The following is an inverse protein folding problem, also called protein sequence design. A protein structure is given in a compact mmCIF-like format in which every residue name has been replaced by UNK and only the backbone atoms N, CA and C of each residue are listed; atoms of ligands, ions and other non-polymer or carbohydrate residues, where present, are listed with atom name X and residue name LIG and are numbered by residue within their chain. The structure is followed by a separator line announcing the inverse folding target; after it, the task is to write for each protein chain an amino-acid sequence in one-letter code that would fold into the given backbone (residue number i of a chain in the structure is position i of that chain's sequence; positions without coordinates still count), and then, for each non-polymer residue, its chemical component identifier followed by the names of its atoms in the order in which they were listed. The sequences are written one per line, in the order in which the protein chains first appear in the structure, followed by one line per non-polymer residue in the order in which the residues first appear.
data_IF_265439200267
#
_entry.id   IF_265439200267
#
_cell.length_a   1.000
_cell.length_b   1.000
_cell.length_c   1.000
_cell.angle_alpha   90.00
_cell.angle_beta   90.00
_cell.angle_gamma   90.00
#
_symmetry.space_group_name_H-M   'P 1'
#
loop_
_entity.id
_entity.type
_entity.pdbx_description
1 polymer ?
#
# COMPACT_ATOMS: atom_id res chain seq x y z
N UNK A 1 -58.98 -27.14 -54.31
CA UNK A 1 -57.50 -27.88 -54.30
C UNK A 1 -57.58 -28.16 -52.97
N UNK A 2 -56.73 -29.08 -52.75
CA UNK A 2 -56.62 -29.97 -51.39
C UNK A 2 -55.46 -29.13 -50.35
N UNK A 3 -55.71 -28.93 -49.55
CA UNK A 3 -54.38 -28.84 -48.45
C UNK A 3 -55.11 -29.11 -47.19
N UNK A 4 -54.71 -30.45 -46.21
CA UNK A 4 -55.34 -31.07 -45.37
C UNK A 4 -54.37 -30.50 -43.84
N UNK A 5 -54.38 -30.38 -42.58
CA UNK A 5 -53.95 -30.12 -41.43
C UNK A 5 -53.49 -31.25 -40.76
N UNK A 6 -51.96 -31.12 -40.36
CA UNK A 6 -51.85 -31.74 -39.25
C UNK A 6 -50.98 -31.58 -38.22
N UNK A 7 -50.65 -31.30 -37.07
CA UNK A 7 -50.07 -31.19 -35.88
C UNK A 7 -48.59 -31.26 -35.92
N UNK A 8 -47.91 -30.29 -35.60
CA UNK A 8 -46.64 -29.89 -34.87
C UNK A 8 -46.46 -30.78 -33.90
N UNK A 9 -45.67 -31.85 -33.50
CA UNK A 9 -45.06 -32.49 -32.16
C UNK A 9 -43.99 -31.55 -31.89
N UNK A 10 -43.68 -31.76 -30.43
CA UNK A 10 -42.86 -31.32 -30.24
C UNK A 10 -41.80 -32.44 -29.55
N UNK A 11 -40.64 -32.59 -30.29
CA UNK A 11 -39.29 -33.41 -30.03
C UNK A 11 -38.10 -32.62 -29.14
N UNK A 12 -37.59 -33.51 -28.24
CA UNK A 12 -36.67 -33.03 -27.68
C UNK A 12 -35.43 -34.09 -27.87
N UNK A 13 -34.42 -34.20 -28.28
CA UNK A 13 -33.00 -34.35 -28.19
C UNK A 13 -31.90 -33.47 -28.97
N UNK A 14 -30.53 -33.69 -28.86
CA UNK A 14 -30.36 -34.69 -27.59
C UNK A 14 -28.72 -33.86 -26.64
N UNK A 15 -28.84 -34.21 -25.65
CA UNK A 15 -27.61 -33.73 -24.67
C UNK A 15 -26.33 -33.88 -25.27
N UNK A 16 -25.66 -32.07 -25.68
CA UNK A 16 -24.28 -32.42 -26.10
C UNK A 16 -23.13 -33.04 -25.19
N UNK A 17 -22.53 -33.71 -25.90
CA UNK A 17 -21.66 -34.49 -25.03
C UNK A 17 -20.03 -33.80 -25.32
N UNK A 18 -20.22 -32.75 -24.04
CA UNK A 18 -18.96 -32.13 -23.89
C UNK A 18 -17.33 -32.96 -23.59
N UNK A 19 -17.14 -33.43 -24.80
CA UNK A 19 -15.75 -34.23 -24.77
C UNK A 19 -14.63 -33.34 -23.68
N UNK A 20 -14.18 -34.16 -22.90
CA UNK A 20 -12.62 -34.23 -22.38
C UNK A 20 -11.97 -33.40 -23.31
N UNK A 21 -11.30 -32.55 -23.34
CA UNK A 21 -10.26 -32.21 -23.24
C UNK A 21 -9.26 -31.83 -21.41
N UNK A 22 -8.90 -32.66 -20.77
CA UNK A 22 -8.29 -33.14 -19.25
C UNK A 22 -6.93 -31.75 -20.02
N UNK A 23 -7.24 -30.23 -19.82
CA UNK A 23 -6.07 -29.80 -19.18
C UNK A 23 -5.62 -29.95 -18.42
N UNK A 24 -4.56 -30.52 -18.20
CA UNK A 24 -3.40 -31.37 -16.72
C UNK A 24 -2.81 -30.09 -15.94
N UNK A 25 -4.00 -29.40 -15.33
CA UNK A 25 -3.56 -28.73 -14.17
C UNK A 25 -1.86 -29.31 -13.65
N UNK A 26 -0.85 -29.04 -13.61
CA UNK A 26 0.11 -28.86 -13.00
C UNK A 26 0.05 -28.61 -11.89
N UNK A 27 -0.19 -28.34 -10.45
CA UNK A 27 -0.10 -27.62 -9.35
C UNK A 27 1.80 -27.03 -9.57
N UNK A 28 1.91 -26.29 -9.85
CA UNK A 28 3.29 -25.18 -9.70
C UNK A 28 3.98 -24.92 -7.60
N UNK A 29 4.66 -25.92 -8.15
CA UNK A 29 5.18 -26.47 -6.89
C UNK A 29 4.90 -25.48 -5.33
N UNK A 30 4.87 -25.59 -4.70
CA UNK A 30 4.82 -25.16 -3.07
C UNK A 30 6.20 -24.33 -3.02
N UNK A 31 6.33 -23.25 -3.53
CA UNK A 31 7.30 -22.87 -2.77
C UNK A 31 6.85 -22.14 -1.22
N UNK A 32 7.34 -22.95 -0.66
CA UNK A 32 7.32 -22.90 0.85
C UNK A 32 7.56 -21.19 1.43
N UNK A 33 7.34 -20.40 1.28
CA UNK A 33 7.35 -18.93 1.55
C UNK A 33 7.88 -18.99 3.15
N UNK A 34 9.24 -19.45 3.06
CA UNK A 34 9.66 -19.42 4.45
C UNK A 34 9.14 -18.30 5.45
N UNK A 35 8.50 -18.38 6.33
CA UNK A 35 7.74 -17.63 7.47
C UNK A 35 9.01 -16.82 8.11
N UNK A 36 9.10 -15.80 7.63
CA UNK A 36 10.46 -14.96 8.06
C UNK A 36 9.67 -15.03 9.64
N UNK A 37 10.98 -15.10 10.31
CA UNK A 37 10.82 -15.43 11.49
C UNK A 37 10.25 -13.41 11.98
N UNK A 38 9.89 -13.45 13.36
CA UNK A 38 10.10 -12.36 13.98
C UNK A 38 11.05 -11.51 14.09
N UNK A 39 11.48 -10.65 13.53
CA UNK A 39 13.26 -10.17 13.75
C UNK A 39 12.45 -8.81 14.69
N UNK A 40 13.19 -9.55 15.67
CA UNK A 40 13.82 -8.55 17.21
C UNK A 40 14.18 -7.08 16.55
N UNK A 41 13.91 -5.60 16.77
CA UNK A 41 14.64 -4.89 17.19
C UNK A 41 16.23 -4.83 17.25
N UNK A 42 16.60 -3.84 16.23
CA UNK A 42 17.91 -3.65 15.77
C UNK A 42 18.74 -4.26 17.19
N UNK A 43 19.59 -5.60 16.99
CA UNK A 43 20.71 -5.89 18.50
C UNK A 43 21.56 -4.89 18.66
N UNK A 44 21.90 -3.55 17.91
CA UNK A 44 22.68 -2.75 18.30
C UNK A 44 22.11 -1.23 18.44
N UNK A 45 20.96 -0.97 19.15
CA UNK A 45 20.87 0.23 19.33
C UNK A 45 20.43 0.51 21.36
N UNK A 46 21.44 1.22 21.80
CA UNK A 46 21.20 1.60 22.71
C UNK A 46 20.10 1.31 23.87
N UNK A 47 19.92 1.34 24.88
CA UNK A 47 18.28 1.32 26.10
C UNK A 47 18.14 2.18 25.60
N UNK A 48 18.24 3.10 25.39
CA UNK A 48 17.32 4.43 25.21
C UNK A 48 17.06 4.61 23.67
N UNK A 49 17.45 4.47 23.00
CA UNK A 49 16.80 4.13 21.35
C UNK A 49 15.94 2.78 21.20
N UNK A 50 16.28 1.88 22.11
CA UNK A 50 15.23 0.69 22.24
C UNK A 50 13.52 1.29 22.75
N UNK A 51 14.13 1.88 24.02
CA UNK A 51 12.88 2.50 24.37
C UNK A 51 12.29 3.50 23.24
N UNK A 52 12.58 4.74 22.77
CA UNK A 52 12.18 5.05 21.44
C UNK A 52 11.56 4.10 20.85
N UNK A 53 12.27 3.45 19.88
CA UNK A 53 11.46 2.30 19.08
C UNK A 53 10.20 1.68 19.74
N UNK A 54 10.24 1.22 20.76
CA UNK A 54 9.04 0.60 21.62
C UNK A 54 8.15 1.84 21.73
N UNK A 55 8.24 2.80 21.74
CA UNK A 55 7.06 4.18 22.06
C UNK A 55 6.44 4.39 20.82
N UNK A 56 7.58 4.40 19.74
CA UNK A 56 7.12 4.41 18.41
C UNK A 56 6.03 3.60 18.07
N UNK A 57 6.59 2.36 18.05
CA UNK A 57 5.91 0.97 17.64
C UNK A 57 4.04 1.13 18.39
N UNK A 58 4.49 1.59 19.21
CA UNK A 58 3.15 1.30 20.62
C UNK A 58 2.22 2.20 20.04
N UNK A 59 2.46 3.64 19.55
CA UNK A 59 1.98 5.21 19.09
C UNK A 59 1.25 4.59 18.14
N UNK A 60 1.87 3.39 16.71
CA UNK A 60 2.05 3.31 15.45
C UNK A 60 0.56 2.44 15.40
N UNK A 61 0.48 1.31 16.70
CA UNK A 61 -0.38 0.14 16.48
C UNK A 61 -1.39 0.57 17.31
N UNK A 62 -1.50 1.48 18.39
CA UNK A 62 -2.80 2.28 18.57
C UNK A 62 -3.54 3.19 17.99
N UNK A 63 -2.61 4.11 17.18
CA UNK A 63 -3.16 5.07 15.96
C UNK A 63 -3.93 4.73 14.72
N UNK A 64 -3.34 3.06 14.39
CA UNK A 64 -3.48 2.43 13.25
C UNK A 64 -4.16 1.14 13.38
N UNK A 65 -4.41 0.47 14.19
CA UNK A 65 -4.75 -0.72 14.70
C UNK A 65 -3.77 -1.92 14.58
N UNK A 66 -2.81 -1.60 14.02
CA UNK A 66 -1.73 -2.18 13.48
C UNK A 66 -0.85 -3.57 14.59
N UNK A 67 -0.66 -4.52 13.88
CA UNK A 67 -0.13 -5.41 15.04
C UNK A 67 1.38 -4.90 15.55
N UNK A 68 1.65 -5.49 17.01
CA UNK A 68 3.08 -5.41 17.11
C UNK A 68 4.35 -5.28 15.57
N UNK A 69 4.05 -6.55 15.78
CA UNK A 69 5.21 -7.24 13.95
C UNK A 69 5.28 -6.37 13.36
N UNK A 70 3.50 -5.75 12.27
CA UNK A 70 3.24 -4.90 11.52
C UNK A 70 3.60 -3.47 11.39
N UNK A 71 3.53 -3.20 12.68
CA UNK A 71 3.99 -1.41 13.10
C UNK A 71 5.39 -1.85 13.42
N UNK A 72 6.24 -2.58 13.66
CA UNK A 72 7.43 -2.61 13.34
C UNK A 72 7.85 -2.67 12.06
N UNK A 73 7.59 -4.14 11.42
CA UNK A 73 8.05 -3.61 9.85
C UNK A 73 7.59 -2.50 9.33
N UNK A 74 6.40 -1.57 9.72
CA UNK A 74 6.44 -0.21 9.28
C UNK A 74 7.72 0.46 9.29
N UNK A 75 8.08 0.63 10.88
CA UNK A 75 8.94 1.46 10.93
C UNK A 75 10.43 1.19 10.93
N UNK A 76 10.52 -0.18 10.52
CA UNK A 76 12.19 -0.38 9.86
C UNK A 76 11.98 0.30 8.34
N UNK A 77 11.19 -0.35 7.99
CA UNK A 77 11.07 0.74 6.33
C UNK A 77 10.95 2.06 6.31
N UNK A 78 10.37 2.64 6.97
CA UNK A 78 10.64 4.19 6.67
C UNK A 78 11.16 4.85 7.66
N UNK A 79 12.29 4.11 8.53
CA UNK A 79 13.80 4.77 9.36
C UNK A 79 14.95 3.73 8.27
N UNK A 80 14.87 3.23 7.41
CA UNK A 80 15.61 2.80 6.60
C UNK A 80 16.45 1.96 7.08
N UNK A 81 15.89 0.71 7.69
CA UNK A 81 16.71 -0.35 8.60
C UNK A 81 16.30 -1.84 7.58
N UNK A 82 14.85 -1.56 7.03
CA UNK A 82 15.15 -2.63 5.90
C UNK A 82 14.34 -2.17 4.79
N UNK A 83 14.65 -2.64 3.87
CA UNK A 83 14.24 -2.43 2.32
C UNK A 83 14.54 -0.68 1.96
N UNK A 84 15.54 -0.46 0.69
CA UNK A 84 14.92 0.79 0.47
C UNK A 84 14.76 1.42 -0.70
N UNK A 85 13.87 0.15 -1.31
CA UNK A 85 12.61 0.16 -3.00
C UNK A 85 12.39 1.97 -3.10
N UNK A 86 11.92 2.44 -1.68
CA UNK A 86 11.02 3.75 -2.05
C UNK A 86 12.72 4.90 -1.93
N UNK A 87 13.61 4.77 -0.90
CA UNK A 87 14.74 5.83 -0.60
C UNK A 87 15.96 5.95 -1.48
N UNK A 88 15.85 4.83 -2.03
CA UNK A 88 16.86 4.55 -2.88
C UNK A 88 18.08 4.43 -2.28
N UNK A 89 18.40 4.11 -1.34
CA UNK A 89 19.57 3.63 -0.63
C UNK A 89 20.18 4.99 0.03
N UNK A 90 19.35 5.96 -0.18
CA UNK A 90 19.51 7.56 0.32
C UNK A 90 19.13 7.43 1.92
N UNK A 91 18.49 7.11 2.32
CA UNK A 91 18.49 6.44 3.64
C UNK A 91 19.09 6.10 4.55
N UNK A 92 19.92 6.71 6.01
CA UNK A 92 20.75 6.24 6.58
C UNK A 92 19.93 5.81 7.77
N UNK A 93 20.11 4.44 8.58
CA UNK A 93 19.20 3.95 9.30
C UNK A 93 19.17 5.08 10.61
N UNK A 94 18.20 5.46 10.99
CA UNK A 94 17.81 6.02 11.76
C UNK A 94 16.75 5.77 12.85
N UNK A 95 16.86 5.96 14.12
CA UNK A 95 15.68 5.75 15.38
C UNK A 95 14.85 6.76 14.94
N UNK A 96 13.44 5.86 15.08
CA UNK A 96 12.37 6.60 14.96
C UNK A 96 11.97 7.98 16.55
N UNK A 97 11.68 8.99 15.57
CA UNK A 97 11.42 9.88 16.90
C UNK A 97 9.75 9.90 17.31
N UNK A 98 9.69 10.32 17.87
CA UNK A 98 7.89 10.03 18.57
C UNK A 98 7.08 11.08 17.84
N UNK A 99 7.75 12.32 17.71
CA UNK A 99 7.34 13.82 17.81
C UNK A 99 6.93 13.94 15.94
N UNK A 100 8.70 13.21 15.32
CA UNK A 100 8.14 12.82 13.94
C UNK A 100 6.72 12.19 13.23
N UNK A 101 6.94 10.61 13.82
CA UNK A 101 5.78 9.96 13.92
C UNK A 101 4.55 10.36 13.68
N UNK A 102 4.47 10.92 15.37
CA UNK A 102 3.38 11.85 15.60
C UNK A 102 2.64 12.99 14.60
N UNK A 103 3.56 13.82 14.22
CA UNK A 103 3.04 14.94 13.12
C UNK A 103 2.70 14.00 12.24
N UNK A 104 3.24 13.27 11.70
CA UNK A 104 2.74 12.70 9.91
C UNK A 104 1.60 12.19 10.62
N UNK A 105 1.28 11.30 11.64
CA UNK A 105 -0.11 11.13 11.77
C UNK A 105 -1.44 12.23 11.74
N UNK A 106 -0.92 13.08 12.61
CA UNK A 106 -1.50 13.76 12.95
C UNK A 106 -1.73 14.49 11.91
N UNK A 107 -1.15 15.15 10.74
CA UNK A 107 -1.04 15.26 9.78
C UNK A 107 -2.11 14.51 8.48
N UNK A 108 -2.19 13.19 8.60
CA UNK A 108 -3.27 12.24 8.07
C UNK A 108 -4.70 12.41 8.38
N UNK A 109 -4.36 12.96 9.75
CA UNK A 109 -5.57 12.92 10.31
C UNK A 109 -6.33 14.46 10.30
N UNK A 110 -5.46 15.37 9.36
CA UNK A 110 -6.00 16.39 9.43
C UNK A 110 -6.68 16.72 8.13
N UNK A 111 -6.13 15.77 7.07
CA UNK A 111 -6.65 15.37 5.83
C UNK A 111 -8.41 15.04 6.27
N UNK A 112 -8.26 14.18 6.96
CA UNK A 112 -9.67 13.13 7.00
C UNK A 112 -8.88 11.82 6.88
N UNK A 113 -7.76 11.42 6.89
CA UNK A 113 -7.41 9.83 7.28
C UNK A 113 -7.35 9.45 8.74
N UNK A 114 -8.13 9.33 9.31
CA UNK A 114 -7.84 9.39 11.33
C UNK A 114 -8.49 8.09 11.29
N UNK A 115 -9.00 7.07 11.05
CA UNK A 115 -10.14 5.53 11.30
C UNK A 115 -8.51 4.93 11.53
N UNK A 116 -8.37 4.47 12.11
CA UNK A 116 -7.18 2.97 12.10
C UNK A 116 -7.79 2.11 11.24
N UNK A 117 -8.81 1.64 10.58
CA UNK A 117 -9.11 1.56 9.47
C UNK A 117 -9.21 1.88 8.18
N UNK A 118 -8.57 3.21 8.20
CA UNK A 118 -7.69 3.70 6.92
C UNK A 118 -6.51 3.64 7.30
N UNK A 119 -6.17 4.37 8.24
CA UNK A 119 -4.48 4.81 8.34
C UNK A 119 -3.84 3.23 8.48
N UNK A 120 -4.25 1.98 8.82
CA UNK A 120 -3.94 0.94 8.93
C UNK A 120 -3.41 0.00 7.36
N UNK A 121 -4.45 0.21 6.62
CA UNK A 121 -3.66 -0.36 5.20
C UNK A 121 -3.33 0.70 4.22
N UNK A 122 -3.41 1.61 4.88
CA UNK A 122 -2.28 3.03 4.22
C UNK A 122 -1.12 2.76 4.89
N UNK A 123 -0.91 2.63 5.90
CA UNK A 123 0.89 2.36 6.17
C UNK A 123 1.52 1.31 5.81
N UNK A 124 0.45 0.19 5.82
CA UNK A 124 0.92 -1.46 5.31
C UNK A 124 1.36 -1.18 3.51
N UNK A 125 0.78 -0.54 2.82
CA UNK A 125 0.99 -0.49 1.84
C UNK A 125 2.13 0.85 1.05
N UNK A 126 2.37 1.56 2.53
CA UNK A 126 3.08 2.77 2.01
C UNK A 126 3.67 3.20 3.32
N UNK A 127 4.58 2.33 3.93
CA UNK A 127 5.25 2.17 5.37
C UNK A 127 5.88 3.65 5.71
N UNK A 128 7.09 4.33 4.58
CA UNK A 128 7.72 5.16 4.31
C UNK A 128 6.99 6.37 4.40
N UNK A 129 5.89 6.61 4.33
CA UNK A 129 5.05 7.43 4.69
C UNK A 129 5.47 8.16 6.53
N UNK A 130 5.46 7.35 7.60
CA UNK A 130 6.04 7.82 8.52
C UNK A 130 7.63 8.71 8.51
N UNK A 131 8.58 8.05 7.73
CA UNK A 131 9.51 8.97 7.60
C UNK A 131 9.80 10.09 6.48
N UNK A 132 8.40 10.37 5.97
CA UNK A 132 8.72 11.59 5.34
C UNK A 132 8.38 12.84 6.08
N UNK A 133 9.00 14.11 5.93
CA UNK A 133 8.78 15.44 6.23
C UNK A 133 7.61 15.50 5.95
N UNK A 134 6.80 16.54 7.21
CA UNK A 134 5.60 16.75 6.80
C UNK A 134 5.14 17.58 5.76
N UNK A 135 6.16 18.48 5.53
CA UNK A 135 5.76 20.19 4.62
C UNK A 135 6.12 19.26 3.17
N UNK A 136 7.24 18.19 3.08
CA UNK A 136 6.48 17.12 1.47
C UNK A 136 5.53 16.55 1.31
N UNK A 137 4.80 16.38 2.64
CA UNK A 137 3.26 15.89 2.04
C UNK A 137 2.59 16.83 1.91
N UNK A 138 2.20 18.31 2.33
CA UNK A 138 2.02 19.29 2.51
C UNK A 138 1.75 19.81 0.76
N UNK A 139 3.16 19.58 0.02
CA UNK A 139 3.37 20.33 -0.89
C UNK A 139 2.48 19.20 -2.27
N UNK A 140 3.11 18.21 -1.65
CA UNK A 140 2.27 16.75 -2.96
C UNK A 140 1.06 17.16 -2.64
N UNK A 141 0.12 17.11 -1.69
CA UNK A 141 -1.37 17.49 -1.92
C UNK A 141 -1.88 18.48 -2.01
N UNK A 142 -1.39 19.81 -2.07
CA UNK A 142 -1.10 20.98 -2.84
C UNK A 142 -1.20 20.79 -4.39
N UNK A 143 -0.09 19.80 -4.87
CA UNK A 143 -0.23 19.55 -6.36
C UNK A 143 -1.67 18.50 -7.01
N UNK A 144 -1.76 17.68 -6.12
CA UNK A 144 -2.94 17.09 -5.98
C UNK A 144 -4.11 17.94 -6.08
N UNK A 145 -4.79 19.07 -5.31
CA UNK A 145 -5.41 20.32 -5.30
C UNK A 145 -5.67 20.83 -6.70
N UNK A 146 -4.28 21.24 -6.67
CA UNK A 146 -4.29 22.50 -7.93
C UNK A 146 -3.90 22.05 -9.16
N UNK A 147 -3.09 21.04 -9.33
CA UNK A 147 -2.30 20.82 -10.72
C UNK A 147 -3.64 19.58 -11.37
N UNK A 148 -3.81 18.46 -10.20
CA UNK A 148 -5.06 17.42 -10.48
C UNK A 148 -6.66 18.07 -9.94
N UNK A 149 -6.66 18.71 -9.86
CA UNK A 149 -8.30 19.91 -9.41
C UNK A 149 -8.71 18.87 -8.21
N UNK A 150 -8.51 17.66 -7.06
CA UNK A 150 -8.93 16.98 -6.79
C UNK A 150 -9.66 17.96 -5.26
N UNK A 151 -10.35 16.93 -4.71
CA UNK A 151 -11.30 18.00 -3.31
C UNK A 151 -11.84 16.94 -2.79
N UNK A 152 -11.96 17.26 -1.64
CA UNK A 152 -12.85 16.71 -0.74
C UNK A 152 -12.82 14.87 -0.61
N UNK A 153 -13.62 13.79 -0.77
CA UNK A 153 -13.39 12.51 -0.93
C UNK A 153 -12.51 12.24 -1.94
N UNK A 154 -12.68 13.17 -3.18
CA UNK A 154 -12.04 12.54 -4.47
C UNK A 154 -10.96 12.61 -3.83
N UNK A 155 -10.18 13.56 -3.48
CA UNK A 155 -8.76 13.82 -2.91
C UNK A 155 -8.18 12.71 -1.99
N UNK A 156 -9.12 12.40 -0.74
CA UNK A 156 -8.68 11.67 0.31
C UNK A 156 -8.65 10.22 -0.36
N UNK A 157 -9.86 9.67 -1.41
CA UNK A 157 -9.47 8.42 -1.77
C UNK A 157 -8.46 8.13 -3.17
N UNK A 158 -8.06 9.19 -3.90
CA UNK A 158 -6.75 8.70 -4.45
C UNK A 158 -5.51 8.20 -3.46
N UNK A 159 -5.55 9.63 -2.40
CA UNK A 159 -4.29 9.09 -1.29
C UNK A 159 -4.68 7.78 -0.67
N UNK A 160 -5.78 7.27 -0.51
CA UNK A 160 -5.66 5.96 -0.02
C UNK A 160 -5.50 5.12 -1.14
N UNK A 161 -5.91 5.23 -2.00
CA UNK A 161 -5.32 4.20 -3.23
C UNK A 161 -3.97 4.09 -3.80
N UNK A 162 -3.41 5.26 -3.77
CA UNK A 162 -1.91 5.23 -4.06
C UNK A 162 -1.18 6.25 -3.08
N UNK A 163 -0.98 5.94 -1.84
CA UNK A 163 -0.22 6.89 -1.03
C UNK A 163 0.55 7.08 -0.88
N UNK A 164 1.94 6.33 -2.07
CA UNK A 164 3.44 7.03 -2.55
C UNK A 164 3.13 8.35 -2.97
N UNK A 165 1.69 9.07 -3.52
CA UNK A 165 1.98 10.60 -4.16
C UNK A 165 2.31 11.38 -2.97
N UNK A 166 2.21 11.30 -1.41
CA UNK A 166 2.71 12.07 -0.62
C UNK A 166 4.50 11.92 -0.57
N UNK A 167 4.80 11.02 -0.93
CA UNK A 167 6.42 11.19 -1.26
C UNK A 167 7.36 11.46 -2.11
N UNK A 168 6.36 11.72 -3.26
CA UNK A 168 7.00 12.28 -4.91
C UNK A 168 8.03 13.32 -4.84
N UNK A 169 8.32 13.43 -5.51
CA UNK A 169 9.79 14.63 -5.98
C UNK A 169 9.85 14.66 -7.14
N UNK A 170 9.20 14.37 -8.21
CA UNK A 170 10.14 14.35 -9.47
C UNK A 170 8.68 14.08 -10.26
N UNK A 171 8.72 15.08 -11.33
CA UNK A 171 7.90 15.26 -12.19
C UNK A 171 8.91 14.79 -13.70
N UNK A 172 8.68 13.65 -14.14
CA UNK A 172 9.30 13.70 -15.63
C UNK A 172 9.11 14.58 -16.46
N UNK A 173 7.52 14.69 -16.82
CA UNK A 173 6.81 15.70 -17.66
C UNK A 173 7.27 14.85 -19.78
N UNK A 174 7.35 13.36 -19.77
CA UNK A 174 7.96 12.83 -20.94
C UNK A 174 9.38 12.80 -20.98
N UNK A 175 10.00 13.15 -20.20
CA UNK A 175 11.73 12.93 -20.21
C UNK A 175 11.97 11.92 -18.95
N UNK A 176 12.26 10.87 -19.06
CA UNK A 176 12.67 9.58 -17.78
C UNK A 176 13.75 9.98 -17.17
N UNK A 177 13.49 10.50 -15.85
CA UNK A 177 14.25 10.37 -14.84
C UNK A 177 15.05 9.12 -14.52
N UNK A 178 14.76 7.87 -14.57
CA UNK A 178 14.87 7.21 -13.73
C UNK A 178 14.27 6.64 -12.41
N UNK A 179 14.10 7.75 -11.76
CA UNK A 179 13.11 8.06 -10.35
C UNK A 179 11.91 7.54 -10.27
N UNK A 180 11.47 6.33 -10.98
CA UNK A 180 10.13 6.39 -11.20
C UNK A 180 9.28 6.14 -9.55
N UNK A 181 9.96 5.29 -8.57
CA UNK A 181 9.78 4.88 -7.12
C UNK A 181 8.84 6.40 -6.59
N UNK A 182 9.23 7.65 -7.16
CA UNK A 182 9.47 9.06 -6.56
C UNK A 182 8.67 10.22 -7.29
N UNK A 183 7.87 9.40 -8.64
CA UNK A 183 7.75 10.32 -9.98
C UNK A 183 5.98 10.38 -10.03
N UNK A 184 5.40 11.90 -10.34
CA UNK A 184 4.31 11.73 -10.15
C UNK A 184 4.05 11.09 -11.54
N UNK A 185 4.69 10.65 -12.54
CA UNK A 185 4.28 9.38 -13.33
C UNK A 185 3.74 8.21 -13.10
N UNK A 186 3.98 7.65 -11.50
CA UNK A 186 3.32 6.64 -11.21
C UNK A 186 2.04 7.07 -10.79
N UNK A 187 1.43 7.97 -10.27
CA UNK A 187 0.18 8.85 -9.49
C UNK A 187 -1.03 8.51 -10.96
#
# INVERSE_FOLDING_TARGET
MLVRPVTGQLQPAPAATCRLLAVRWQPCGSSRRSLAAPQAVPEALEAVEQEQWVACSELVQQRCGLDADAADAALLKAFGWKGQGFWRQERVKQVPCQEQVTAVLDYLASLGISDAHDLGPLLTAFPEALGLHVQLMEENVSVLREKWYMKGNVLLNSIKRKPRALGNNIDCEGTCAGLCTRCWAQF
#
